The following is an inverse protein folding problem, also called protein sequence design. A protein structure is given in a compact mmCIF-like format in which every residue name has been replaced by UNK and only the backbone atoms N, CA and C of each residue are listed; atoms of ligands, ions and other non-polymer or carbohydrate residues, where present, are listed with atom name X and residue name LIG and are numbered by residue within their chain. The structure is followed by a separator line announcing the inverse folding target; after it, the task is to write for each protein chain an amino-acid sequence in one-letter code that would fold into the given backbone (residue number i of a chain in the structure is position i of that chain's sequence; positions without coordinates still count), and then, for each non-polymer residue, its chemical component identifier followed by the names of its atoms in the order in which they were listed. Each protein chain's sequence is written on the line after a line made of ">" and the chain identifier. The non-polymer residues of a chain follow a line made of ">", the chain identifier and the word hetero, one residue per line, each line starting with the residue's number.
data_IF_434795853909
#
_entry.id   IF_434795853909
#
_cell.length_a   1.000
_cell.length_b   1.000
_cell.length_c   1.000
_cell.angle_alpha   90.00
_cell.angle_beta   90.00
_cell.angle_gamma   90.00
#
_symmetry.space_group_name_H-M   'P 1'
#
loop_
_entity.id
_entity.type
_entity.pdbx_description
1 polymer ?
#
# COMPACT_ATOMS: atom_id res chain seq x y z
N UNK A 1 35.18 -11.06 -2.01
CA UNK A 1 34.41 -9.68 -2.43
C UNK A 1 34.65 -8.74 -1.88
N UNK A 2 35.07 -7.63 -1.23
CA UNK A 2 35.72 -7.19 0.18
C UNK A 2 34.05 -6.52 0.54
N UNK A 3 33.43 -7.03 1.40
CA UNK A 3 32.15 -6.52 2.13
C UNK A 3 32.27 -5.57 2.64
N UNK A 4 33.61 -4.60 3.02
CA UNK A 4 33.78 -3.32 3.28
C UNK A 4 33.17 -2.21 2.77
N UNK A 5 33.34 -1.98 1.63
CA UNK A 5 32.61 -0.78 0.45
C UNK A 5 31.07 -0.97 0.66
N UNK A 6 30.48 -1.92 0.71
CA UNK A 6 29.21 -1.09 0.39
C UNK A 6 28.33 -1.01 1.54
N UNK A 7 28.75 -0.70 3.20
CA UNK A 7 28.09 0.10 4.04
C UNK A 7 28.59 1.45 4.87
N UNK A 8 28.54 2.15 3.18
CA UNK A 8 29.09 3.83 3.19
C UNK A 8 27.48 4.35 3.92
N UNK A 9 27.73 5.34 4.83
CA UNK A 9 26.10 6.34 4.94
C UNK A 9 25.85 6.77 3.91
N UNK A 10 26.92 7.57 3.19
CA UNK A 10 26.39 7.92 1.83
C UNK A 10 25.49 6.87 0.92
N UNK A 11 26.12 5.52 0.46
CA UNK A 11 25.36 4.86 0.00
C UNK A 11 23.93 4.25 0.28
N UNK A 12 23.70 4.23 1.76
CA UNK A 12 22.01 4.11 2.27
C UNK A 12 21.55 5.13 2.04
N UNK A 13 21.76 6.71 2.24
CA UNK A 13 21.42 7.83 1.92
C UNK A 13 20.96 8.11 0.80
N UNK A 14 21.88 7.77 0.04
CA UNK A 14 21.69 7.64 -1.29
C UNK A 14 20.27 6.88 -1.88
N UNK A 15 19.93 5.40 -1.61
CA UNK A 15 19.54 4.52 -2.16
C UNK A 15 17.72 5.10 -0.95
N UNK A 16 18.05 4.97 0.24
CA UNK A 16 17.03 6.03 0.84
C UNK A 16 15.91 6.99 0.19
N UNK A 17 17.02 7.89 -0.48
CA UNK A 17 16.64 9.50 -0.87
C UNK A 17 15.99 8.96 -2.63
N UNK A 18 16.74 8.08 -2.94
CA UNK A 18 15.76 7.82 -4.39
C UNK A 18 15.02 6.64 -4.26
N UNK A 19 14.73 5.72 -3.35
CA UNK A 19 13.08 5.42 -3.29
C UNK A 19 11.99 6.20 -2.68
N UNK A 20 12.27 7.34 -1.83
CA UNK A 20 11.36 8.33 -1.53
C UNK A 20 10.86 9.02 -2.53
N UNK A 21 12.05 9.47 -3.65
CA UNK A 21 12.01 10.12 -4.62
C UNK A 21 10.90 9.45 -5.46
N UNK A 22 11.37 8.06 -6.00
CA UNK A 22 10.65 7.28 -6.59
C UNK A 22 8.57 7.01 -6.34
N UNK A 23 8.47 6.92 -4.89
CA UNK A 23 7.31 6.97 -4.24
C UNK A 23 6.39 8.48 -4.69
N UNK A 24 7.14 9.02 -4.01
CA UNK A 24 6.66 10.59 -4.14
C UNK A 24 6.28 11.20 -5.59
N UNK A 25 7.20 10.79 -6.79
CA UNK A 25 6.53 10.83 -8.13
C UNK A 25 5.52 10.05 -8.54
N UNK A 26 6.01 8.60 -7.95
CA UNK A 26 4.78 7.35 -8.47
C UNK A 26 3.51 8.31 -8.12
N UNK A 27 3.12 8.68 -6.48
CA UNK A 27 1.94 9.03 -5.82
C UNK A 27 1.69 10.72 -6.61
N UNK A 28 2.35 11.65 -7.11
CA UNK A 28 2.33 12.81 -7.97
C UNK A 28 2.03 11.98 -9.37
N UNK A 29 2.10 11.04 -9.90
CA UNK A 29 1.67 10.51 -11.20
C UNK A 29 0.36 9.90 -11.32
N UNK A 30 0.52 8.35 -10.09
CA UNK A 30 -0.70 8.22 -9.99
C UNK A 30 -2.28 9.16 -9.62
N UNK A 31 -1.93 10.34 -8.88
CA UNK A 31 -3.01 10.85 -8.69
C UNK A 31 -3.41 12.02 -9.90
N UNK A 32 -2.38 12.57 -10.31
CA UNK A 32 -2.40 13.26 -12.20
C UNK A 32 -3.15 12.20 -12.66
N UNK A 33 -2.98 10.93 -12.82
CA UNK A 33 -3.50 10.40 -13.74
C UNK A 33 -5.19 10.10 -13.42
N UNK A 34 -5.11 10.05 -11.87
CA UNK A 34 -6.59 10.06 -11.67
C UNK A 34 -7.48 10.80 -11.77
N UNK A 35 -7.05 12.29 -11.93
CA UNK A 35 -7.40 13.53 -12.62
C UNK A 35 -8.23 13.07 -13.69
N UNK A 36 -7.23 12.74 -14.83
CA UNK A 36 -7.25 13.00 -15.73
C UNK A 36 -8.92 11.62 -16.07
N UNK A 37 -8.48 10.91 -15.81
CA UNK A 37 -9.34 9.31 -15.89
C UNK A 37 -10.91 10.07 -14.99
N UNK A 38 -10.71 10.84 -14.07
CA UNK A 38 -11.87 11.62 -13.72
C UNK A 38 -12.78 12.22 -14.79
N UNK A 39 -11.83 12.75 -15.37
CA UNK A 39 -12.28 14.17 -16.42
C UNK A 39 -12.74 13.85 -17.79
N UNK A 40 -12.08 12.56 -18.34
CA UNK A 40 -12.58 11.87 -19.47
C UNK A 40 -13.55 10.84 -19.37
N UNK A 41 -13.43 10.02 -18.36
CA UNK A 41 -14.34 8.89 -18.13
C UNK A 41 -15.91 9.83 -17.39
N UNK A 42 -15.69 10.57 -16.20
CA UNK A 42 -16.78 11.40 -15.53
C UNK A 42 -16.35 9.81 -14.71
N UNK A 43 -17.37 10.36 -13.24
CA UNK A 43 -17.51 9.30 -11.89
C UNK A 43 -17.82 8.39 -11.77
N UNK A 44 -18.90 7.81 -12.97
CA UNK A 44 -19.67 6.68 -12.67
C UNK A 44 -17.94 5.44 -13.07
N UNK A 45 -17.97 5.62 -14.69
CA UNK A 45 -16.60 5.10 -14.71
C UNK A 45 -15.71 4.77 -14.34
N UNK A 46 -15.29 5.54 -14.05
CA UNK A 46 -14.21 6.09 -12.69
C UNK A 46 -14.14 5.43 -11.51
N UNK A 47 -15.13 5.13 -11.02
CA UNK A 47 -15.60 4.36 -9.83
C UNK A 47 -15.66 2.73 -10.44
N UNK A 48 -16.06 2.11 -11.06
CA UNK A 48 -16.24 0.83 -11.99
C UNK A 48 -14.79 0.54 -12.10
N UNK A 49 -13.68 1.34 -12.75
CA UNK A 49 -12.71 1.02 -12.75
C UNK A 49 -11.61 0.99 -11.55
N UNK A 50 -12.05 1.79 -10.17
CA UNK A 50 -11.62 1.85 -9.00
C UNK A 50 -11.82 0.40 -8.43
N UNK A 51 -13.26 -0.05 -8.54
CA UNK A 51 -13.62 -0.81 -7.41
C UNK A 51 -12.89 -2.22 -8.32
N UNK A 52 -13.12 -2.69 -9.33
CA UNK A 52 -12.21 -3.86 -10.22
C UNK A 52 -10.91 -3.85 -9.60
N UNK A 53 -10.13 -2.56 -10.19
CA UNK A 53 -8.76 -2.52 -9.72
C UNK A 53 -8.68 -2.55 -8.46
N UNK A 54 -9.14 -2.31 -7.14
CA UNK A 54 -8.58 -2.71 -5.43
C UNK A 54 -9.20 -4.21 -5.44
N UNK A 55 -10.43 -4.59 -6.07
CA UNK A 55 -10.32 -5.99 -6.57
C UNK A 55 -9.07 -6.84 -6.89
N UNK A 56 -8.22 -5.95 -7.66
CA UNK A 56 -7.02 -6.42 -8.14
C UNK A 56 -6.06 -6.53 -7.07
N UNK A 57 -5.84 -5.40 -6.93
CA UNK A 57 -4.76 -5.18 -5.34
C UNK A 57 -4.91 -6.05 -4.70
N UNK A 58 -5.91 -6.28 -3.87
CA UNK A 58 -6.48 -7.10 -2.58
C UNK A 58 -6.24 -8.75 -2.96
N UNK A 59 -6.81 -9.00 -4.15
CA UNK A 59 -6.49 -10.77 -4.68
C UNK A 59 -4.93 -10.76 -4.71
N UNK A 60 -4.09 -10.05 -5.38
CA UNK A 60 -3.18 -10.20 -5.37
C UNK A 60 -2.03 -10.07 -4.19
N UNK A 61 -2.45 -9.03 -3.45
CA UNK A 61 -1.96 -9.10 -2.13
C UNK A 61 -1.90 -10.48 -1.23
N UNK A 62 -3.23 -11.00 -1.04
CA UNK A 62 -3.51 -12.81 -0.66
C UNK A 62 -3.01 -13.82 -1.23
N UNK A 63 -2.62 -12.88 -2.71
CA UNK A 63 -2.46 -14.51 -3.66
C UNK A 63 -0.98 -14.64 -3.23
N UNK A 64 -0.65 -13.91 -3.01
CA UNK A 64 1.61 -14.14 -2.54
C UNK A 64 1.56 -14.51 -1.50
N UNK A 65 0.74 -15.40 -0.31
CA UNK A 65 0.72 -15.72 0.68
C UNK A 65 1.60 -15.10 1.71
N UNK A 66 1.80 -14.11 1.69
CA UNK A 66 2.66 -13.40 3.09
C UNK A 66 4.43 -13.53 1.92
N UNK A 67 4.62 -13.85 1.35
CA UNK A 67 5.98 -14.31 0.78
C UNK A 67 6.62 -13.17 0.58
N UNK A 68 6.06 -12.04 0.04
CA UNK A 68 6.56 -10.67 -0.36
C UNK A 68 6.81 -9.81 0.95
N UNK A 69 6.37 -9.73 2.01
CA UNK A 69 6.54 -9.48 2.94
C UNK A 69 7.75 -9.73 3.81
N UNK A 70 7.74 -11.19 3.63
CA UNK A 70 8.81 -12.06 4.44
C UNK A 70 9.98 -12.11 3.72
N UNK A 71 10.13 -12.05 2.30
CA UNK A 71 11.10 -11.60 1.60
C UNK A 71 12.38 -11.70 1.81
N UNK A 72 12.53 -10.10 2.46
CA UNK A 72 13.66 -9.37 3.13
C UNK A 72 14.30 -10.38 4.26
N UNK A 73 13.61 -10.70 4.69
CA UNK A 73 14.30 -12.20 6.06
C UNK A 73 14.41 -13.17 5.57
N UNK A 74 13.86 -13.90 5.09
CA UNK A 74 14.17 -14.87 4.13
C UNK A 74 15.61 -14.73 2.92
N UNK A 75 15.95 -14.09 2.21
CA UNK A 75 17.04 -13.83 1.19
C UNK A 75 18.07 -13.07 2.48
N UNK A 76 17.52 -12.36 3.10
CA UNK A 76 18.62 -11.82 4.08
C UNK A 76 19.58 -12.60 5.21
N UNK A 77 18.51 -13.82 5.47
CA UNK A 77 18.90 -14.78 6.23
C UNK A 77 20.39 -15.79 5.01
N UNK A 78 19.39 -16.09 4.14
CA UNK A 78 20.40 -17.17 2.91
C UNK A 78 21.71 -16.59 2.82
N UNK A 79 22.07 -14.86 2.82
CA UNK A 79 23.03 -13.69 2.41
C UNK A 79 23.40 -14.27 3.43
N UNK A 80 23.22 -14.20 4.72
CA UNK A 80 24.16 -14.10 6.40
C UNK A 80 24.53 -15.83 6.47
N UNK A 81 23.70 -16.55 6.13
CA UNK A 81 24.39 -18.03 5.83
C UNK A 81 24.82 -18.75 4.51
N UNK A 82 25.02 -17.77 3.92
CA UNK A 82 26.12 -18.13 1.82
C UNK A 82 25.62 -19.59 1.85
N UNK A 83 23.87 -19.40 1.44
CA UNK A 83 23.42 -20.17 1.15
C UNK A 83 22.63 -19.87 -0.46
N UNK A 84 23.18 -20.37 -1.45
CA UNK A 84 23.13 -19.68 -2.68
C UNK A 84 21.75 -20.37 -2.71
N UNK A 85 21.98 -21.60 -3.26
CA UNK A 85 20.71 -22.34 -3.02
C UNK A 85 19.17 -22.41 -2.59
N UNK A 86 19.39 -21.70 -1.68
CA UNK A 86 18.18 -21.47 -1.13
C UNK A 86 17.77 -19.94 -1.46
N UNK A 87 18.54 -18.76 -1.82
CA UNK A 87 18.04 -17.76 -3.16
C UNK A 87 17.43 -18.32 -4.45
N UNK A 88 18.09 -19.13 -4.79
CA UNK A 88 17.14 -19.77 -6.15
C UNK A 88 16.12 -20.49 -5.70
N UNK A 89 16.10 -21.04 -4.92
CA UNK A 89 14.70 -21.52 -4.39
C UNK A 89 13.71 -20.95 -4.01
N UNK A 90 14.20 -20.45 -3.63
CA UNK A 90 13.40 -19.31 -3.25
C UNK A 90 12.55 -18.12 -4.18
N UNK A 91 13.48 -17.83 -5.18
CA UNK A 91 13.28 -17.30 -6.37
C UNK A 91 12.07 -18.30 -7.13
N UNK A 92 12.28 -19.55 -7.13
CA UNK A 92 12.13 -20.45 -8.37
C UNK A 92 10.29 -20.38 -7.57
N UNK A 93 10.83 -21.42 -6.52
CA UNK A 93 9.59 -22.08 -5.72
C UNK A 93 8.34 -21.15 -5.00
N UNK A 94 8.57 -19.59 -4.45
CA UNK A 94 8.14 -18.75 -4.38
C UNK A 94 7.14 -18.17 -5.24
N UNK A 95 8.01 -17.96 -6.59
CA UNK A 95 7.47 -17.30 -7.95
C UNK A 95 6.26 -18.50 -8.55
N UNK A 96 6.74 -19.77 -8.71
CA UNK A 96 5.52 -20.93 -8.61
C UNK A 96 4.53 -20.79 -7.60
N UNK A 97 4.60 -20.96 -6.75
CA UNK A 97 3.71 -20.65 -5.53
C UNK A 97 2.62 -19.40 -5.46
N UNK A 98 3.53 -17.99 -5.81
CA UNK A 98 2.71 -17.39 -6.23
C UNK A 98 1.57 -16.88 -7.09
N UNK A 99 2.40 -17.49 -8.40
CA UNK A 99 2.16 -17.81 -9.64
C UNK A 99 0.45 -18.42 -9.45
N UNK A 100 0.42 -19.86 -9.12
CA UNK A 100 -0.44 -20.93 -9.03
C UNK A 100 -1.45 -20.18 -7.93
N UNK A 101 -1.15 -19.93 -6.96
CA UNK A 101 -2.16 -19.52 -6.25
C UNK A 101 -2.72 -18.28 -6.96
N UNK A 102 -2.32 -17.36 -7.17
CA UNK A 102 -2.65 -15.96 -8.03
C UNK A 102 -3.59 -16.51 -9.03
N UNK A 103 -3.26 -17.56 -9.71
CA UNK A 103 -3.84 -17.74 -11.13
C UNK A 103 -5.52 -18.69 -10.67
N UNK A 104 -5.39 -19.56 -9.70
CA UNK A 104 -6.17 -20.57 -8.90
C UNK A 104 -7.40 -19.23 -8.53
N UNK A 105 -6.96 -18.33 -7.40
CA UNK A 105 -7.26 -17.50 -7.01
C UNK A 105 -8.18 -16.09 -8.38
N UNK A 106 -8.09 -16.11 -9.53
CA UNK A 106 -7.92 -15.21 -10.48
C UNK A 106 -9.22 -15.82 -11.15
N UNK A 107 -9.21 -17.21 -11.25
CA UNK A 107 -10.03 -18.23 -12.01
C UNK A 107 -11.31 -18.35 -11.09
N UNK A 108 -11.19 -18.24 -10.07
CA UNK A 108 -12.37 -18.50 -9.16
C UNK A 108 -13.07 -17.19 -8.94
N UNK A 109 -12.39 -16.20 -8.98
CA UNK A 109 -13.21 -14.42 -8.89
C UNK A 109 -13.68 -14.90 -10.42
N UNK A 110 -13.04 -14.99 -11.38
CA UNK A 110 -13.55 -14.58 -12.79
C UNK A 110 -14.66 -15.46 -12.82
N UNK A 111 -14.51 -17.05 -12.76
CA UNK A 111 -15.87 -17.88 -12.42
C UNK A 111 -16.77 -17.17 -11.53
N UNK A 112 -17.42 -16.98 -10.42
CA UNK A 112 -17.93 -16.42 -9.81
C UNK A 112 -18.62 -15.03 -10.52
N UNK A 113 -17.71 -13.96 -10.90
CA UNK A 113 -18.89 -13.38 -11.75
C UNK A 113 -19.05 -13.46 -13.14
N UNK A 114 -18.88 -13.86 -13.68
CA UNK A 114 -19.67 -15.20 -14.75
C UNK A 114 -20.83 -15.51 -14.14
N UNK A 115 -20.69 -16.36 -13.45
CA UNK A 115 -21.95 -17.16 -12.65
C UNK A 115 -23.14 -15.83 -12.13
N UNK A 116 -22.78 -14.50 -12.03
CA UNK A 116 -23.74 -13.29 -11.38
C UNK A 116 -23.28 -12.24 -12.31
N UNK A 117 -23.46 -13.02 -13.76
CA UNK A 117 -23.71 -11.74 -14.83
C UNK A 117 -25.00 -11.51 -14.81
N UNK A 118 -25.97 -12.36 -14.97
CA UNK A 118 -27.18 -12.07 -15.00
C UNK A 118 -27.78 -10.56 -14.05
N UNK A 119 -26.95 -10.85 -12.80
CA UNK A 119 -27.60 -9.81 -11.68
C UNK A 119 -26.72 -8.89 -11.45
N UNK A 120 -25.74 -8.78 -12.57
CA UNK A 120 -24.21 -7.59 -12.42
C UNK A 120 -25.49 -6.70 -13.88
N UNK A 121 -25.06 -5.10 -13.72
CA UNK A 121 -25.39 -4.45 -14.66
C UNK A 121 -24.00 -4.92 -16.08
N UNK A 122 -24.70 -5.10 -17.11
CA UNK A 122 -23.81 -5.64 -18.37
C UNK A 122 -23.14 -4.56 -18.63
N UNK A 123 -22.22 -3.87 -18.43
CA UNK A 123 -21.20 -3.07 -18.75
C UNK A 123 -20.18 -3.01 -17.59
N UNK A 124 -20.53 -3.83 -16.55
CA UNK A 124 -19.65 -3.82 -15.43
C UNK A 124 -18.73 -5.53 -15.64
N UNK A 125 -19.14 -6.20 -15.84
CA UNK A 125 -18.18 -7.66 -16.01
C UNK A 125 -16.96 -7.55 -16.68
N UNK A 126 -16.78 -6.73 -17.76
CA UNK A 126 -15.49 -6.78 -18.79
C UNK A 126 -14.68 -6.01 -18.22
N UNK A 127 -14.59 -4.90 -17.13
CA UNK A 127 -13.57 -4.33 -16.14
C UNK A 127 -13.41 -5.63 -14.96
N UNK A 128 -14.25 -6.14 -14.57
CA UNK A 128 -13.51 -7.40 -13.61
C UNK A 128 -12.85 -8.48 -13.93
N UNK A 129 -13.69 -8.97 -15.03
CA UNK A 129 -12.90 -9.68 -15.84
C UNK A 129 -11.03 -9.96 -15.89
N UNK A 130 -10.90 -8.31 -16.66
CA UNK A 130 -9.33 -7.66 -16.90
C UNK A 130 -8.41 -7.73 -15.51
N UNK A 131 -9.35 -7.37 -14.94
CA UNK A 131 -9.03 -7.02 -12.80
C UNK A 131 -8.34 -8.38 -12.67
N UNK A 132 -9.45 -9.50 -12.61
CA UNK A 132 -9.14 -11.03 -12.07
C UNK A 132 -7.63 -11.32 -12.84
N UNK A 133 -7.87 -11.06 -14.25
CA UNK A 133 -6.41 -11.75 -15.36
C UNK A 133 -5.24 -10.52 -15.23
N UNK A 134 -5.55 -9.53 -14.65
CA UNK A 134 -4.13 -8.96 -14.14
C UNK A 134 -3.78 -9.49 -12.61
N UNK A 135 -4.71 -10.01 -11.72
CA UNK A 135 -4.09 -11.06 -10.35
C UNK A 135 -2.43 -10.99 -10.33
N UNK A 136 -2.38 -12.35 -11.70
CA UNK A 136 -0.96 -13.17 -11.10
C UNK A 136 -0.11 -12.35 -11.79
N UNK A 137 -0.48 -10.94 -12.61
CA UNK A 137 0.56 -10.34 -12.73
C UNK A 137 0.92 -9.12 -11.86
N UNK A 138 0.69 -8.65 -11.10
CA UNK A 138 0.46 -7.88 -10.14
C UNK A 138 0.65 -8.53 -8.95
N UNK A 139 0.93 -9.48 -8.42
CA UNK A 139 1.04 -10.82 -7.61
C UNK A 139 3.00 -10.78 -7.88
N UNK A 140 3.05 -11.60 -8.94
CA UNK A 140 4.54 -11.60 -9.43
C UNK A 140 5.31 -10.18 -9.62
N UNK A 141 4.61 -9.22 -9.71
CA UNK A 141 5.60 -7.82 -10.02
C UNK A 141 6.23 -7.47 -8.23
N UNK A 142 4.83 -7.62 -7.91
CA UNK A 142 5.04 -7.42 -6.12
C UNK A 142 6.12 -8.61 -5.71
N UNK A 143 6.18 -9.22 -5.74
CA UNK A 143 7.21 -10.72 -5.10
C UNK A 143 8.65 -10.32 -6.08
N UNK A 144 8.33 -10.05 -7.16
CA UNK A 144 9.82 -9.84 -7.93
C UNK A 144 10.67 -8.94 -7.52
N UNK A 145 9.79 -7.76 -7.31
CA UNK A 145 9.56 -6.15 -6.62
C UNK A 145 10.64 -6.37 -5.73
N UNK A 146 10.24 -7.19 -4.86
CA UNK A 146 10.74 -7.10 -3.00
C UNK A 146 11.51 -8.11 -3.33
N UNK A 147 12.16 -8.75 -4.13
CA UNK A 147 13.38 -10.05 -4.62
C UNK A 147 14.65 -8.62 -4.86
N UNK A 148 14.39 -7.49 -6.22
CA UNK A 148 14.99 -7.04 -6.02
C UNK A 148 15.88 -5.65 -4.98
N UNK A 149 14.47 -5.62 -4.10
CA UNK A 149 14.89 -4.84 -3.23
C UNK A 149 15.69 -5.28 -2.06
N UNK A 150 15.38 -6.51 -2.22
CA UNK A 150 16.53 -7.45 -1.21
C UNK A 150 18.03 -7.52 -1.59
N UNK A 151 18.14 -7.30 -2.74
CA UNK A 151 19.39 -7.00 -3.69
C UNK A 151 19.92 -5.53 -3.71
N UNK A 152 19.44 -4.84 -2.69
CA UNK A 152 18.95 -3.02 -3.41
C UNK A 152 19.37 -3.00 -4.62
N UNK A 153 18.35 -3.49 -5.69
CA UNK A 153 18.22 -2.98 -6.78
C UNK A 153 16.96 -2.07 -6.75
N UNK A 154 17.08 -1.20 -6.36
CA UNK A 154 16.28 -0.23 -5.99
C UNK A 154 15.59 0.84 -7.17
N UNK A 155 16.31 0.68 -8.65
CA UNK A 155 16.00 1.13 -9.73
C UNK A 155 15.14 -0.20 -10.12
N UNK A 156 15.35 -1.35 -10.36
CA UNK A 156 14.77 -2.88 -11.35
C UNK A 156 13.18 -2.62 -9.95
N UNK A 157 13.33 -2.44 -8.76
CA UNK A 157 12.03 -2.59 -7.62
C UNK A 157 11.04 -1.36 -8.28
N UNK A 158 11.64 -0.45 -8.46
CA UNK A 158 10.29 0.48 -7.57
C UNK A 158 10.39 1.53 -9.33
N UNK A 159 11.39 1.97 -10.40
CA UNK A 159 10.83 2.24 -11.56
C UNK A 159 9.80 1.81 -12.10
N UNK A 160 9.86 0.64 -12.94
CA UNK A 160 8.79 0.24 -13.32
C UNK A 160 7.21 0.28 -13.02
N UNK A 161 7.32 -0.13 -11.58
CA UNK A 161 5.55 -0.23 -11.18
C UNK A 161 4.90 1.27 -10.73
N UNK A 162 6.52 2.23 -10.00
CA UNK A 162 6.11 3.26 -9.50
C UNK A 162 5.88 4.63 -10.31
N UNK A 163 6.74 4.50 -11.79
CA UNK A 163 6.91 5.75 -12.48
C UNK A 163 6.65 5.32 -13.91
N UNK A 164 7.29 4.44 -14.26
CA UNK A 164 7.34 3.83 -16.27
C UNK A 164 5.30 3.59 -16.52
N UNK A 165 4.69 2.81 -15.60
CA UNK A 165 3.45 1.83 -15.77
C UNK A 165 3.01 3.22 -15.53
N UNK A 166 2.60 4.47 -14.61
CA UNK A 166 1.21 5.34 -14.14
C UNK A 166 1.78 6.41 -15.41
N UNK A 167 3.22 5.87 -15.77
CA UNK A 167 3.07 7.59 -16.41
C UNK A 167 2.88 7.19 -18.43
N UNK A 168 2.86 5.50 -18.92
CA UNK A 168 2.66 4.97 -19.76
C UNK A 168 1.34 4.88 -19.96
N UNK A 169 0.70 4.50 -18.67
CA UNK A 169 -1.03 4.31 -18.78
C UNK A 169 -1.30 5.83 -19.30
N UNK A 170 -1.11 6.73 -18.04
CA UNK A 170 -1.49 8.04 -18.88
C UNK A 170 -1.16 8.18 -20.41
N UNK A 171 -0.21 8.43 -21.07
CA UNK A 171 0.00 8.70 -22.11
C UNK A 171 -0.90 7.93 -23.23
N UNK A 172 -0.98 6.54 -22.95
CA UNK A 172 -1.76 5.90 -23.73
C UNK A 172 -3.34 6.00 -23.99
N UNK A 173 -3.69 6.20 -22.22
CA UNK A 173 -5.16 6.50 -22.67
C UNK A 173 -4.94 7.98 -23.01
N UNK A 174 -4.56 8.81 -22.82
CA UNK A 174 -4.51 10.38 -23.25
C UNK A 174 -4.55 10.59 -24.67
N UNK A 175 -3.48 9.17 -25.44
CA UNK A 175 -3.51 9.19 -26.85
C UNK A 175 -5.12 8.34 -27.50
N UNK A 176 -5.24 7.36 -26.56
CA UNK A 176 -6.99 6.89 -26.62
C UNK A 176 -8.21 8.06 -26.60
N UNK A 177 -8.04 8.49 -25.90
CA UNK A 177 -8.88 9.83 -25.44
C UNK A 177 -8.90 10.71 -26.21
N UNK A 178 -7.49 11.52 -27.13
CA UNK A 178 -7.89 12.30 -28.35
C UNK A 178 -7.97 11.90 -29.82
N UNK A 179 -7.75 10.16 -29.95
CA UNK A 179 -8.20 9.90 -31.12
C UNK A 179 -9.91 9.34 -30.94
N UNK A 180 -9.95 8.90 -30.30
CA UNK A 180 -11.58 8.73 -30.15
C UNK A 180 -12.69 9.10 -28.95
N UNK A 181 -12.02 9.90 -28.55
CA UNK A 181 -12.98 10.84 -27.25
C UNK A 181 -14.22 10.01 -26.77
N UNK A 182 -14.01 8.66 -27.04
CA UNK A 182 -14.53 7.79 -26.04
C UNK A 182 -13.72 7.08 -25.15
N UNK A 183 -14.09 6.78 -23.51
CA UNK A 183 -13.11 6.63 -22.41
C UNK A 183 -14.07 5.80 -21.22
N UNK A 184 -13.67 4.40 -21.46
CA UNK A 184 -14.32 3.78 -20.15
C UNK A 184 -13.58 2.41 -19.37
N UNK A 185 -14.14 2.33 -18.40
CA UNK A 185 -13.47 1.41 -17.74
C UNK A 185 -12.69 0.22 -18.07
N UNK A 186 -13.71 -0.50 -19.02
CA UNK A 186 -13.02 -1.63 -20.31
C UNK A 186 -11.73 -1.01 -20.39
N UNK A 187 -11.93 0.04 -21.47
CA UNK A 187 -10.61 0.79 -22.24
C UNK A 187 -9.09 0.86 -20.77
N UNK A 188 -9.44 1.15 -20.10
CA UNK A 188 -8.62 1.66 -19.03
C UNK A 188 -8.14 0.58 -18.03
N UNK A 189 -8.78 -0.65 -17.62
CA UNK A 189 -8.47 -1.53 -17.52
C UNK A 189 -7.90 -3.09 -18.31
N UNK A 190 -8.15 -2.23 -19.85
CA UNK A 190 -7.18 -3.31 -20.64
C UNK A 190 -5.87 -2.88 -20.96
N UNK A 191 -5.77 -1.81 -21.07
CA UNK A 191 -4.33 -0.95 -21.28
C UNK A 191 -3.01 -0.91 -19.72
N UNK A 192 -4.28 -1.10 -18.63
CA UNK A 192 -3.61 -1.37 -17.24
C UNK A 192 -3.23 -2.92 -17.41
N UNK A 193 -3.99 -3.75 -17.72
CA UNK A 193 -3.88 -5.16 -17.67
C UNK A 193 -2.18 -5.47 -18.51
N UNK A 194 -2.53 -4.76 -19.92
CA UNK A 194 -1.54 -5.60 -20.81
C UNK A 194 -0.06 -4.24 -20.41
N UNK A 195 0.15 -3.11 -19.52
CA UNK A 195 1.07 -2.92 -19.17
C UNK A 195 1.95 -3.31 -17.96
N UNK A 196 0.65 -4.17 -17.12
CA UNK A 196 0.94 -5.29 -15.49
C UNK A 196 2.27 -6.45 -16.77
N UNK A 197 1.74 -6.84 -17.76
CA UNK A 197 1.77 -7.86 -18.54
C UNK A 197 3.04 -7.64 -18.99
N UNK A 198 3.58 -6.56 -19.84
CA UNK A 198 4.80 -6.38 -19.95
C UNK A 198 5.75 -5.87 -18.67
N UNK A 199 5.02 -5.27 -17.76
CA UNK A 199 6.67 -5.22 -16.94
C UNK A 199 6.41 -6.69 -16.01
N UNK A 200 5.74 -7.21 -15.90
CA UNK A 200 5.69 -8.87 -15.12
C UNK A 200 7.23 -9.63 -15.92
N UNK A 201 6.88 -9.53 -17.46
CA UNK A 201 8.49 -10.15 -18.31
C UNK A 201 9.35 -9.67 -18.11
N UNK A 202 9.17 -8.25 -17.95
CA UNK A 202 10.27 -7.46 -18.35
C UNK A 202 11.56 -7.72 -16.73
N UNK A 203 10.26 -7.62 -15.49
CA UNK A 203 11.08 -7.89 -14.24
C UNK A 203 11.53 -9.47 -13.75
N UNK A 204 10.85 -10.08 -14.59
CA UNK A 204 11.14 -11.83 -15.16
C UNK A 204 12.20 -12.19 -15.54
N UNK A 205 12.59 -11.62 -16.79
CA UNK A 205 14.06 -11.56 -17.07
C UNK A 205 15.31 -10.77 -16.76
N UNK A 206 14.81 -9.26 -15.94
CA UNK A 206 15.79 -8.93 -15.41
C UNK A 206 16.37 -9.69 -14.08
N UNK A 207 15.46 -9.95 -13.16
CA UNK A 207 15.45 -10.70 -12.38
C UNK A 207 16.83 -12.00 -12.37
N UNK A 208 16.23 -12.60 -13.48
CA UNK A 208 16.87 -13.74 -13.39
C UNK A 208 18.31 -13.46 -14.11
N UNK A 209 18.50 -12.76 -14.98
CA UNK A 209 19.87 -12.42 -15.44
C UNK A 209 20.60 -11.66 -14.34
N UNK A 210 20.32 -10.82 -13.37
CA UNK A 210 20.45 -10.42 -12.26
C UNK A 210 21.27 -10.87 -11.30
N UNK A 211 20.18 -12.30 -10.96
CA UNK A 211 20.66 -13.57 -9.79
C UNK A 211 21.82 -14.41 -10.19
N UNK A 212 21.62 -14.39 -12.26
CA UNK A 212 22.78 -14.81 -12.64
C UNK A 212 24.10 -14.77 -12.23
N UNK A 213 24.39 -13.12 -12.60
CA UNK A 213 25.12 -12.47 -12.56
C UNK A 213 26.13 -12.51 -11.12
N UNK A 214 24.93 -12.66 -10.24
CA UNK A 214 25.49 -12.13 -8.47
C UNK A 214 25.75 -13.22 -7.30
N UNK A 215 24.63 -14.30 -8.11
CA UNK A 215 24.68 -15.50 -7.30
C UNK A 215 25.06 -16.78 -7.31
N UNK A 216 26.25 -17.51 -7.22
CA UNK A 216 26.66 -18.75 -7.51
C UNK A 216 26.10 -19.69 -7.94
N UNK A 217 25.51 -20.21 -9.30
CA UNK A 217 24.85 -21.24 -9.93
C UNK A 217 24.94 -22.42 -8.58
N UNK A 218 23.99 -22.33 -7.75
CA UNK A 218 23.86 -24.19 -7.24
C UNK A 218 22.51 -24.32 -7.04
N UNK A 219 22.05 -26.16 -7.10
CA UNK A 219 21.10 -26.74 -6.66
C UNK A 219 20.10 -26.04 -5.82
N UNK A 220 18.60 -25.72 -6.23
CA UNK A 220 17.44 -25.23 -5.44
C UNK A 220 17.48 -25.51 -4.22
N UNK A 221 17.28 -25.11 -3.05
CA UNK A 221 16.61 -25.68 -1.98
C UNK A 221 15.27 -25.14 -1.83
N UNK A 222 14.52 -25.44 -0.99
CA UNK A 222 13.23 -25.66 -0.88
C UNK A 222 12.98 -25.77 0.58
N UNK A 223 12.50 -24.88 1.69
CA UNK A 223 11.87 -24.50 2.50
C UNK A 223 10.51 -23.91 2.83
N UNK A 224 9.77 -24.05 2.15
CA UNK A 224 8.46 -23.52 1.24
C UNK A 224 7.75 -23.49 2.63
N UNK A 225 7.39 -24.84 3.45
CA UNK A 225 6.40 -24.58 4.85
C UNK A 225 7.16 -23.27 6.31
N UNK A 226 8.36 -23.60 6.17
CA UNK A 226 8.88 -22.36 6.61
C UNK A 226 8.66 -20.89 6.32
N UNK A 227 9.05 -20.72 5.10
CA UNK A 227 8.68 -19.43 4.35
C UNK A 227 7.11 -18.90 4.74
N UNK A 228 6.73 -19.76 4.43
CA UNK A 228 4.76 -19.88 5.05
C UNK A 228 4.67 -19.19 6.63
N UNK A 229 5.34 -19.79 6.77
CA UNK A 229 5.25 -20.06 8.53
C UNK A 229 5.66 -18.29 8.56
N UNK A 230 6.85 -18.03 7.94
CA UNK A 230 6.94 -16.39 8.40
C UNK A 230 5.88 -15.40 7.84
N UNK A 231 6.15 -16.09 6.33
CA UNK A 231 4.80 -15.40 5.78
C UNK A 231 3.48 -14.71 6.17
N UNK A 232 2.59 -15.67 6.82
CA UNK A 232 1.29 -15.84 7.16
C UNK A 232 1.03 -14.72 7.91
N UNK A 233 1.64 -14.29 9.12
CA UNK A 233 1.46 -13.42 10.02
C UNK A 233 1.95 -12.10 9.32
N UNK A 234 2.75 -11.71 8.66
CA UNK A 234 3.42 -10.68 7.85
C UNK A 234 2.23 -9.88 6.89
N UNK A 235 1.51 -11.48 6.22
CA UNK A 235 0.30 -11.19 5.07
C UNK A 235 -0.84 -10.14 5.97
N UNK A 236 -1.03 -10.64 7.28
CA UNK A 236 -2.52 -9.98 8.08
C UNK A 236 -2.06 -8.56 7.94
N UNK A 237 -0.48 -8.63 9.12
CA UNK A 237 -0.26 -6.60 9.13
C UNK A 237 0.06 -6.41 7.86
N UNK A 238 0.37 -6.71 6.84
CA UNK A 238 0.67 -5.75 5.52
C UNK A 238 -0.86 -5.45 4.53
N UNK A 239 -1.88 -6.33 5.13
CA UNK A 239 -3.23 -6.29 4.92
C UNK A 239 -3.76 -4.56 5.09
N UNK A 240 -3.76 -4.14 6.18
CA UNK A 240 -4.17 -3.52 7.11
C UNK A 240 -3.04 -2.54 6.94
N UNK A 241 -2.15 -2.77 6.83
CA UNK A 241 -0.92 -1.25 6.52
C UNK A 241 -0.77 -0.82 5.43
N UNK A 242 -1.34 -1.71 4.39
CA UNK A 242 -1.02 -1.07 3.05
C UNK A 242 -2.51 -0.97 2.32
N UNK A 243 -3.18 -1.68 1.89
CA UNK A 243 -4.48 -1.95 1.64
C UNK A 243 -5.95 -2.20 2.29
N UNK A 244 -5.20 -1.15 3.19
CA UNK A 244 -7.05 -0.77 4.19
C UNK A 244 -7.90 0.26 3.39
N UNK A 245 -7.27 0.95 2.01
CA UNK A 245 -7.98 1.85 1.15
C UNK A 245 -9.03 0.54 0.01
N UNK A 246 -8.10 -0.12 -0.33
CA UNK A 246 -8.38 -0.73 -1.07
C UNK A 246 -9.89 -1.57 -0.33
N UNK A 247 -9.48 -2.32 0.66
CA UNK A 247 -10.07 -3.02 1.54
C UNK A 247 -11.53 -1.80 1.96
N UNK A 248 -11.42 -0.62 2.14
CA UNK A 248 -12.48 0.35 2.25
C UNK A 248 -13.37 0.19 0.70
N UNK A 249 -12.73 0.30 -0.39
CA UNK A 249 -13.45 0.23 -1.49
C UNK A 249 -14.34 -0.62 -1.87
N UNK A 250 -13.55 -1.76 -1.76
CA UNK A 250 -14.50 -2.96 -2.19
C UNK A 250 -15.65 -3.27 -1.16
N UNK A 251 -15.41 -2.75 0.22
CA UNK A 251 -17.09 -2.78 1.37
C UNK A 251 -17.80 -1.92 0.92
N UNK A 252 -17.93 -0.61 -0.19
CA UNK A 252 -17.99 -0.04 -0.30
C UNK A 252 -19.02 -0.04 -1.93
N UNK A 253 -18.81 -0.92 -2.84
CA UNK A 253 -18.67 -0.99 -4.03
C UNK A 253 -20.26 -1.71 -3.99
N UNK A 254 -20.79 -2.86 -3.06
CA UNK A 254 -22.40 -3.46 -3.17
C UNK A 254 -23.05 -2.35 -2.29
N UNK A 255 -22.77 -1.16 -1.86
CA UNK A 255 -23.65 -0.74 -0.89
C UNK A 255 -24.08 0.90 -1.87
N UNK A 256 -23.37 1.35 -2.26
CA UNK A 256 -23.45 2.32 -2.94
C UNK A 256 -22.66 2.64 -4.53
N UNK A 257 -23.77 3.40 -5.31
CA UNK A 257 -23.28 3.74 -6.82
C UNK A 257 -22.03 3.93 -7.13
N UNK A 258 -21.41 3.47 -8.21
CA UNK A 258 -19.65 3.83 -8.62
C UNK A 258 -18.99 4.79 -8.19
N UNK A 259 -19.99 5.99 -8.96
CA UNK A 259 -19.59 7.37 -9.09
C UNK A 259 -19.47 8.03 -7.31
N UNK A 260 -20.19 7.23 -6.29
CA UNK A 260 -20.03 7.87 -5.14
C UNK A 260 -18.88 6.92 -4.67
N UNK A 261 -18.42 5.64 -4.95
CA UNK A 261 -17.09 5.61 -4.95
C UNK A 261 -15.87 6.26 -5.06
N UNK A 262 -16.49 6.19 -6.74
CA UNK A 262 -14.95 7.67 -7.04
C UNK A 262 -15.08 8.80 -6.01
N UNK A 263 -15.65 9.87 -6.13
CA UNK A 263 -15.96 10.36 -4.49
C UNK A 263 -15.21 10.25 -3.74
N UNK A 264 -15.88 8.72 -2.70
CA UNK A 264 -15.18 8.73 -1.88
C UNK A 264 -13.57 8.29 -1.69
N UNK A 265 -12.83 7.94 -3.04
CA UNK A 265 -11.98 7.19 -3.33
C UNK A 265 -10.97 8.62 -3.65
N UNK A 266 -11.33 9.51 -4.45
CA UNK A 266 -10.48 10.92 -4.71
C UNK A 266 -10.47 11.50 -2.97
N UNK A 267 -11.24 11.74 -2.47
CA UNK A 267 -11.43 12.00 -0.77
C UNK A 267 -10.57 11.64 0.04
N UNK A 268 -10.28 10.11 -0.37
CA UNK A 268 -9.47 9.42 0.46
C UNK A 268 -8.03 9.56 0.43
N UNK A 269 -8.01 9.66 -1.21
CA UNK A 269 -6.19 9.83 -1.75
C UNK A 269 -5.53 10.94 -1.34
N UNK A 270 -6.82 12.24 -1.73
CA UNK A 270 -6.35 13.22 -0.63
C UNK A 270 -5.68 13.39 0.58
N UNK A 271 -6.36 13.02 1.14
CA UNK A 271 -6.44 12.51 2.83
C UNK A 271 -5.08 12.06 3.02
N UNK A 272 -4.71 11.31 2.42
CA UNK A 272 -3.57 10.18 2.34
C UNK A 272 -2.43 11.00 2.20
N UNK A 273 -2.47 11.64 1.58
CA UNK A 273 -1.23 12.76 1.05
C UNK A 273 -0.35 13.09 2.63
N UNK A 274 -1.73 13.86 3.28
CA UNK A 274 -1.07 13.70 4.78
C UNK A 274 0.01 12.65 5.73
N UNK A 275 -0.25 11.49 4.92
CA UNK A 275 0.10 10.05 5.40
C UNK A 275 1.78 9.86 5.06
N UNK A 276 2.00 10.74 3.69
CA UNK A 276 3.34 10.79 3.19
C UNK A 276 4.55 11.43 3.80
N UNK A 277 3.74 12.81 4.36
CA UNK A 277 4.67 13.28 5.84
C UNK A 277 4.84 12.60 6.44
N UNK A 278 3.66 12.30 7.34
CA UNK A 278 4.51 11.22 8.26
C UNK A 278 5.39 10.10 7.89
N UNK A 279 5.23 9.71 6.46
CA UNK A 279 6.10 8.73 6.40
C UNK A 279 7.06 9.02 6.35
N UNK A 280 7.84 10.01 5.86
CA UNK A 280 8.89 10.49 5.48
C UNK A 280 9.50 10.94 6.65
N UNK A 281 8.80 10.93 7.77
CA UNK A 281 9.09 11.43 9.33
C UNK A 281 9.49 9.83 10.30
N UNK A 282 8.41 8.84 9.71
CA UNK A 282 8.87 7.56 10.44
C UNK A 282 10.61 7.24 9.68
N UNK A 283 10.72 6.99 8.06
CA UNK A 283 11.73 6.50 7.77
C UNK A 283 12.97 7.08 8.35
N UNK A 284 13.19 8.67 8.96
CA UNK A 284 14.44 8.64 9.50
C UNK A 284 14.15 8.61 11.11
N UNK A 285 13.05 8.54 11.89
CA UNK A 285 12.92 8.06 13.03
C UNK A 285 13.00 6.55 13.42
N UNK A 286 12.80 5.90 12.69
CA UNK A 286 12.89 4.61 12.90
C UNK A 286 13.85 3.44 13.10
N UNK A 287 14.94 4.00 12.10
CA UNK A 287 16.63 3.42 12.43
C UNK A 287 17.31 4.02 13.58
N UNK A 288 16.78 5.39 13.81
CA UNK A 288 17.38 5.91 14.93
C UNK A 288 16.68 5.69 16.26
N UNK A 289 15.27 4.68 16.54
CA UNK A 289 15.08 3.97 17.50
C UNK A 289 15.50 3.05 17.81
N UNK A 290 15.23 2.05 16.81
CA UNK A 290 16.10 0.91 16.25
C UNK A 290 17.49 0.93 17.43
N UNK A 291 18.26 1.89 16.90
CA UNK A 291 19.84 1.33 17.57
C UNK A 291 19.61 2.56 19.14
N UNK A 292 18.92 3.52 19.61
CA UNK A 292 18.48 4.06 21.01
C UNK A 292 18.10 2.55 21.76
N UNK A 293 17.26 1.85 21.31
CA UNK A 293 16.47 1.03 21.67
C UNK A 293 17.12 -0.43 22.58
N UNK A 294 18.28 -1.17 21.08
CA UNK A 294 19.17 -1.96 21.00
C UNK A 294 20.74 -1.38 22.42
N UNK A 295 20.77 0.04 22.66
CA UNK A 295 21.36 0.47 23.31
C UNK A 295 20.78 0.67 24.66
N UNK A 296 19.57 0.84 24.95
CA UNK A 296 19.09 1.11 26.30
C UNK A 296 18.84 1.96 26.74
N UNK A 297 19.27 3.03 25.41
CA UNK A 297 19.06 4.62 26.31
C UNK A 297 17.43 5.07 25.77
N UNK A 298 16.53 4.81 26.53
CA UNK A 298 15.06 4.62 26.95
C UNK A 298 14.78 6.40 26.53
N UNK A 299 15.54 7.31 27.81
CA UNK A 299 15.46 8.64 27.45
C UNK A 299 16.06 8.99 26.53
N UNK A 300 16.85 8.86 25.50
CA UNK A 300 16.87 9.10 24.62
C UNK A 300 16.28 9.03 23.24
N UNK A 301 15.78 7.73 23.32
CA UNK A 301 14.69 7.08 22.42
C UNK A 301 13.19 7.49 22.80
N UNK A 302 13.03 8.47 23.85
CA UNK A 302 12.02 9.10 24.32
C UNK A 302 11.75 10.05 23.66
N UNK A 303 12.63 11.49 23.81
CA UNK A 303 13.30 12.28 23.03
C UNK A 303 13.01 12.38 21.83
N UNK A 304 13.61 11.42 21.05
CA UNK A 304 13.25 11.72 19.48
C UNK A 304 12.10 11.12 18.90
N UNK A 305 11.66 10.29 19.64
CA UNK A 305 10.35 9.85 19.37
C UNK A 305 8.96 11.02 19.52
N UNK A 306 9.22 11.86 20.98
CA UNK A 306 8.85 12.63 21.31
C UNK A 306 8.57 14.08 20.33
N UNK A 307 9.66 14.35 19.78
CA UNK A 307 10.72 15.56 18.69
C UNK A 307 9.76 14.88 17.29
N UNK A 308 9.48 13.67 16.97
CA UNK A 308 8.81 13.16 15.58
C UNK A 308 7.66 13.39 15.59
N UNK A 309 7.35 12.89 17.06
CA UNK A 309 5.50 12.87 17.30
C UNK A 309 5.03 14.65 16.85
N UNK A 310 5.54 15.75 17.45
CA UNK A 310 5.37 16.86 17.62
C UNK A 310 5.81 17.60 15.89
N UNK A 311 6.76 17.21 15.04
CA UNK A 311 6.61 17.23 13.75
C UNK A 311 5.61 16.73 12.98
N UNK A 312 5.55 15.61 12.90
CA UNK A 312 4.31 14.71 12.32
C UNK A 312 3.30 15.57 12.78
N UNK A 313 2.37 15.86 13.78
CA UNK A 313 1.40 16.10 14.25
C UNK A 313 1.37 17.30 14.04
N UNK A 314 2.08 18.73 13.82
CA UNK A 314 2.26 19.93 12.94
C UNK A 314 1.94 20.15 11.36
N UNK A 315 2.94 18.84 11.02
CA UNK A 315 2.44 19.36 9.40
C UNK A 315 1.53 18.32 9.40
N UNK A 316 0.35 17.31 10.02
CA UNK A 316 -0.96 17.14 9.98
C UNK A 316 -1.96 17.99 10.01
N UNK A 317 -1.86 18.97 11.13
CA UNK A 317 -2.37 20.07 10.95
C UNK A 317 -2.47 21.05 10.35
N UNK A 318 -1.53 21.47 9.75
CA UNK A 318 -1.05 22.45 8.83
C UNK A 318 -1.42 22.16 7.59
N UNK A 319 -1.37 20.79 7.19
CA UNK A 319 -2.35 20.15 6.26
C UNK A 319 -3.62 19.85 6.07
N UNK A 320 -4.13 19.83 7.74
CA UNK A 320 -6.00 19.64 7.60
C UNK A 320 -6.47 20.76 7.31
N UNK A 321 -5.08 21.93 7.69
CA UNK A 321 -5.71 23.55 7.16
C UNK A 321 -6.23 23.69 6.22
N UNK A 322 -5.00 23.29 5.25
CA UNK A 322 -4.91 24.03 3.98
C UNK A 322 -5.98 22.81 2.84
N UNK A 323 -6.28 21.74 3.87
CA UNK A 323 -7.43 21.34 3.02
C UNK A 323 -8.93 21.93 3.49
N UNK A 324 -9.20 22.26 4.49
CA UNK A 324 -10.05 23.05 4.78
C UNK A 324 -10.65 24.02 3.65
N UNK A 325 -9.43 24.87 3.89
CA UNK A 325 -9.44 25.93 2.82
C UNK A 325 -9.41 25.95 1.17
N UNK A 326 -8.73 25.19 1.01
CA UNK A 326 -8.25 24.96 -1.06
C UNK A 326 -9.29 23.67 -1.09
N UNK A 327 -9.55 22.56 -0.40
CA UNK A 327 -10.13 20.97 -0.53
C UNK A 327 -10.94 20.84 -1.63
N UNK A 328 -12.21 21.89 -1.45
CA UNK A 328 -13.32 22.23 -2.72
C UNK A 328 -12.48 22.63 -3.85
N UNK A 329 -11.70 23.53 -3.94
CA UNK A 329 -10.58 23.34 -5.70
C UNK A 329 -10.11 22.15 -5.80
N UNK A 330 -9.61 21.52 -4.86
CA UNK A 330 -8.46 20.24 -4.90
C UNK A 330 -9.37 19.42 -5.73
N UNK A 331 -10.33 18.70 -5.02
CA UNK A 331 -11.48 18.27 -5.25
C UNK A 331 -11.89 18.49 -6.95
N UNK A 332 -12.38 19.98 -7.22
CA UNK A 332 -12.83 20.28 -7.99
C UNK A 332 -11.72 20.18 -9.78
N UNK A 333 -10.51 19.71 -9.29
CA UNK A 333 -9.59 19.32 -10.29
C UNK A 333 -9.90 17.51 -11.06
N UNK A 334 -10.91 17.24 -10.01
CA UNK A 334 -11.42 15.88 -10.57
C UNK A 334 -12.66 16.02 -11.64
N UNK A 335 -13.36 16.76 -11.15
CA UNK A 335 -14.73 17.42 -11.74
C UNK A 335 -15.46 18.17 -10.63
N UNK A 336 -16.82 18.74 -11.01
CA UNK A 336 -17.42 19.54 -10.48
C UNK A 336 -18.27 18.76 -9.14
N UNK A 337 -18.70 17.05 -9.84
CA UNK A 337 -19.31 16.29 -9.09
C UNK A 337 -18.41 15.56 -7.62
N UNK A 338 -17.17 15.66 -7.98
CA UNK A 338 -16.17 15.60 -7.00
C UNK A 338 -16.39 16.53 -5.53
N UNK A 339 -16.82 17.47 -5.94
CA UNK A 339 -16.76 18.87 -4.65
C UNK A 339 -17.83 18.76 -3.43
N UNK A 340 -18.65 17.55 -3.80
CA UNK A 340 -19.73 16.98 -2.56
C UNK A 340 -18.95 16.41 -1.29
N UNK A 341 -17.28 16.21 -1.91
CA UNK A 341 -16.87 15.19 -0.98
C UNK A 341 -16.06 15.22 -0.25
N UNK A 342 -16.40 16.98 -0.17
CA UNK A 342 -15.45 17.92 0.78
C UNK A 342 -15.39 17.20 2.21
N UNK A 343 -16.53 16.82 2.67
CA UNK A 343 -16.76 16.45 3.99
C UNK A 343 -16.19 15.08 4.25
N UNK A 344 -16.42 14.77 3.32
CA UNK A 344 -15.94 13.06 3.02
C UNK A 344 -14.31 13.30 3.20
N UNK A 345 -13.71 13.97 2.53
CA UNK A 345 -12.20 14.46 3.05
C UNK A 345 -11.91 14.70 4.27
N UNK A 346 -12.83 15.81 4.58
CA UNK A 346 -12.09 16.61 5.92
C UNK A 346 -12.42 15.45 6.94
N UNK A 347 -13.41 14.65 7.17
CA UNK A 347 -12.96 13.32 8.48
C UNK A 347 -12.24 12.88 7.77
N UNK A 348 -11.95 11.94 6.61
CA UNK A 348 -10.28 11.42 6.57
C UNK A 348 -9.42 12.17 7.30
N UNK A 349 -9.25 13.43 6.85
CA UNK A 349 -8.03 14.02 7.19
C UNK A 349 -8.26 13.98 8.72
N UNK A 350 -9.07 14.17 9.30
CA UNK A 350 -9.10 13.71 10.59
C UNK A 350 -8.61 12.38 11.14
N UNK A 351 -9.11 11.49 10.51
CA UNK A 351 -8.23 10.27 10.64
C UNK A 351 -6.75 10.18 10.46
N UNK A 352 -6.43 11.24 9.54
CA UNK A 352 -4.70 11.22 9.63
C UNK A 352 -4.30 11.74 10.53
N UNK A 353 -4.70 12.88 11.32
CA UNK A 353 -4.69 13.92 12.58
C UNK A 353 -4.15 12.93 13.75
N UNK A 354 -5.52 12.13 14.05
CA UNK A 354 -5.67 11.57 15.25
C UNK A 354 -4.45 9.93 15.03
N UNK A 355 -4.32 9.72 13.82
CA UNK A 355 -3.16 8.63 13.59
C UNK A 355 -1.85 9.62 13.94
N UNK A 356 -1.54 10.72 13.83
CA UNK A 356 -0.36 11.51 14.02
C UNK A 356 -0.58 11.86 15.50
N UNK A 357 -1.25 12.26 16.06
CA UNK A 357 -1.40 12.25 17.53
C UNK A 357 -0.80 10.84 18.31
N UNK A 358 -1.39 10.22 17.78
CA UNK A 358 -0.84 8.61 18.71
C UNK A 358 0.58 8.31 18.53
N UNK A 359 1.60 9.15 17.75
CA UNK A 359 2.79 8.97 17.38
C UNK A 359 3.32 7.60 16.62
N UNK A 360 4.63 7.51 16.57
CA UNK A 360 4.92 6.14 15.52
C UNK A 360 4.75 5.12 15.85
N UNK A 361 3.45 4.85 16.85
CA UNK A 361 3.46 3.78 17.34
C UNK A 361 3.71 2.00 16.68
N UNK A 362 3.41 2.18 15.49
CA UNK A 362 3.67 1.09 14.50
C UNK A 362 5.03 0.85 14.28
N UNK A 363 5.96 1.71 13.95
CA UNK A 363 7.35 1.72 14.19
C UNK A 363 7.69 1.22 15.14
N UNK A 364 7.63 1.38 16.05
CA UNK A 364 8.13 1.25 17.52
C UNK A 364 7.86 -0.11 17.83
N UNK A 365 6.52 -0.90 17.40
CA UNK A 365 6.11 -2.02 17.61
C UNK A 365 6.96 -3.15 16.99
N UNK A 366 7.27 -2.91 15.69
CA UNK A 366 7.82 -3.01 14.52
C UNK A 366 8.96 -3.34 14.96
N UNK A 367 10.16 -2.27 15.64
CA UNK A 367 11.38 -2.39 15.79
C UNK A 367 11.74 -2.87 17.31
N UNK A 368 11.03 -2.78 18.13
CA UNK A 368 11.14 -3.17 19.57
C UNK A 368 10.50 -4.78 19.34
N UNK A 369 10.09 -5.46 18.04
CA UNK A 369 10.00 -6.64 18.34
C UNK A 369 8.66 -7.39 18.41
N UNK A 370 7.98 -6.49 19.07
CA UNK A 370 6.34 -6.99 19.22
C UNK A 370 5.78 -6.48 18.61
N UNK A 371 5.41 -6.89 17.22
CA UNK A 371 5.50 -7.15 15.87
C UNK A 371 3.90 -8.05 15.95
N UNK A 372 4.29 -8.84 16.65
CA UNK A 372 2.44 -10.04 17.28
C UNK A 372 1.24 -9.38 17.73
N UNK A 373 1.94 -8.32 18.36
CA UNK A 373 0.66 -7.74 19.18
C UNK A 373 -0.43 -6.90 18.17
N UNK A 374 0.76 -6.51 17.06
CA UNK A 374 0.41 -5.53 15.69
C UNK A 374 -1.06 -6.28 14.85
N UNK A 375 -1.02 -7.78 14.58
CA UNK A 375 -1.79 -8.60 14.33
C UNK A 375 -3.30 -8.64 14.46
N UNK A 376 -2.88 -8.75 16.34
CA UNK A 376 -4.54 -8.84 17.01
C UNK A 376 -5.22 -7.54 16.78
N UNK A 377 -4.34 -6.22 16.82
CA UNK A 377 -5.19 -5.42 16.62
C UNK A 377 -6.07 -4.72 15.57
N UNK A 378 -4.92 -5.16 14.18
CA UNK A 378 -5.37 -5.27 12.91
C UNK A 378 -6.32 -6.19 12.14
N UNK A 379 -6.25 -6.97 13.01
CA UNK A 379 -7.21 -7.98 12.46
C UNK A 379 -8.52 -7.83 13.38
N UNK A 380 -8.78 -7.45 14.43
CA UNK A 380 -9.94 -6.54 14.92
C UNK A 380 -10.27 -4.94 14.12
N UNK A 381 -9.48 -4.41 14.14
CA UNK A 381 -9.49 -3.26 13.44
C UNK A 381 -10.47 -3.31 11.65
N UNK A 382 -9.71 -4.80 10.96
CA UNK A 382 -10.07 -5.12 10.42
C UNK A 382 -11.78 -5.65 9.89
N UNK A 383 -12.28 -6.34 11.56
CA UNK A 383 -13.88 -7.01 11.69
C UNK A 383 -14.14 -5.62 12.00
N UNK A 384 -13.69 -4.50 12.27
CA UNK A 384 -14.49 -3.18 13.22
C UNK A 384 -14.96 -3.00 11.77
N UNK A 385 -14.41 -2.47 10.93
CA UNK A 385 -14.54 -2.13 10.05
C UNK A 385 -15.47 -2.51 9.03
N UNK A 386 -15.33 -3.49 8.91
CA UNK A 386 -16.56 -4.32 8.33
C UNK A 386 -17.85 -4.03 8.73
N UNK A 387 -18.17 -4.18 10.03
CA UNK A 387 -19.00 -3.80 10.78
C UNK A 387 -19.70 -2.57 11.16
N UNK A 388 -18.73 -1.76 11.03
CA UNK A 388 -19.26 -0.34 10.75
C UNK A 388 -19.62 0.00 9.62
N UNK A 389 -19.07 -0.27 8.02
CA UNK A 389 -19.24 -0.23 7.21
C UNK A 389 -20.88 -0.54 6.90
N UNK A 390 -21.09 -2.17 7.05
CA UNK A 390 -22.48 -1.99 7.09
C UNK A 390 -23.42 -1.62 7.95
N UNK A 391 -23.00 -0.99 9.08
CA UNK A 391 -23.96 -0.20 9.75
C UNK A 391 -24.31 1.34 9.15
N UNK A 392 -23.25 2.04 9.15
CA UNK A 392 -23.22 3.51 8.81
C UNK A 392 -23.07 3.83 6.82
N UNK A 393 -22.92 3.37 6.20
CA UNK A 393 -23.00 3.37 5.01
C UNK A 393 -24.25 3.37 4.64
N UNK A 394 -24.85 2.74 4.68
CA UNK A 394 -26.59 2.24 4.41
C UNK A 394 -27.45 3.70 4.92
N UNK A 395 -26.72 4.93 5.92
CA UNK A 395 -27.18 5.95 6.68
C UNK A 395 -26.80 6.66 5.85
N UNK A 396 -25.68 6.71 6.24
CA UNK A 396 -24.65 8.22 5.79
C UNK A 396 -24.12 8.17 4.58
N UNK A 397 -23.98 7.03 3.36
CA UNK A 397 -23.04 6.93 2.48
C UNK A 397 -22.01 7.56 2.27
N UNK A 398 -21.24 8.25 1.76
CA UNK A 398 -19.98 8.35 1.81
C UNK A 398 -19.31 8.68 2.92
N UNK A 399 -20.04 9.42 4.12
CA UNK A 399 -19.81 9.75 4.92
C UNK A 399 -19.34 8.92 6.04
N UNK A 400 -20.56 8.02 5.88
CA UNK A 400 -20.82 6.89 7.17
C UNK A 400 -19.51 5.87 6.73
N UNK A 401 -18.56 5.88 5.86
CA UNK A 401 -17.46 5.16 5.20
C UNK A 401 -16.26 5.98 5.90
N UNK A 402 -16.01 7.40 5.80
CA UNK A 402 -15.57 7.88 6.23
C UNK A 402 -15.29 8.13 7.94
N UNK A 403 -16.32 8.01 8.22
CA UNK A 403 -16.40 7.86 9.70
C UNK A 403 -15.82 6.53 10.62
N UNK A 404 -16.45 5.76 9.73
CA UNK A 404 -16.03 4.19 9.70
C UNK A 404 -14.33 3.85 9.66
N UNK A 405 -13.25 4.50 8.74
CA UNK A 405 -12.03 5.35 8.43
C UNK A 405 -11.64 5.39 10.03
N UNK A 406 -12.30 6.66 10.21
CA UNK A 406 -11.69 7.59 11.33
C UNK A 406 -12.32 6.47 13.39
N UNK A 407 -13.34 6.00 13.08
CA UNK A 407 -13.51 5.37 14.37
C UNK A 407 -12.44 4.01 14.47
N UNK A 408 -12.02 3.81 13.57
CA UNK A 408 -10.77 2.45 13.08
C UNK A 408 -9.50 2.66 13.35
N UNK A 409 -9.75 3.83 12.69
CA UNK A 409 -8.01 4.67 13.42
C UNK A 409 -7.44 4.92 14.33
N UNK A 410 -9.04 5.89 15.33
CA UNK A 410 -8.87 5.78 16.53
C UNK A 410 -8.76 4.30 17.44
N UNK A 411 -9.17 3.72 17.36
CA UNK A 411 -9.70 2.22 18.07
C UNK A 411 -8.28 1.72 18.04
N UNK A 412 -7.64 1.48 16.81
CA UNK A 412 -5.71 0.80 16.52
C UNK A 412 -5.22 1.68 17.15
N UNK A 413 -4.90 3.03 16.64
CA UNK A 413 -4.12 3.85 17.29
C UNK A 413 -4.14 4.13 18.80
N UNK A 414 -5.52 4.36 19.12
CA UNK A 414 -5.45 4.43 21.19
C UNK A 414 -4.89 2.38 21.66
N UNK A 415 -5.30 1.50 20.79
CA UNK A 415 -4.98 0.72 21.30
C UNK A 415 -3.29 0.24 21.43
N UNK A 416 -2.47 0.80 19.83
CA UNK A 416 -1.09 0.34 19.92
C UNK A 416 -0.22 1.21 20.77
N UNK A 417 -0.98 2.31 21.29
CA UNK A 417 -0.14 3.06 21.63
C UNK A 417 -0.49 2.70 23.58
N UNK A 418 -1.52 2.05 24.12
CA UNK A 418 -1.76 1.62 25.08
C UNK A 418 -0.63 0.80 24.97
N UNK A 419 -0.38 -0.27 24.25
CA UNK A 419 0.63 -1.46 24.41
C UNK A 419 1.82 -1.20 24.11
N UNK A 420 2.36 -0.09 23.51
CA UNK A 420 3.73 0.75 22.97
C UNK A 420 4.57 1.63 24.54
N UNK A 421 3.26 1.77 25.40
CA UNK A 421 3.75 1.99 27.04
C UNK A 421 3.65 1.34 28.01
N UNK A 422 2.73 0.11 27.69
CA UNK A 422 3.23 -1.19 28.49
C UNK A 422 4.12 -2.39 28.23
N UNK A 423 5.05 -2.06 26.90
CA UNK A 423 5.52 -3.06 26.56
C UNK A 423 6.79 -2.32 26.35
N UNK A 424 7.21 -1.21 25.69
CA UNK A 424 8.30 -0.29 25.26
C UNK A 424 8.31 0.65 26.55
N UNK A 425 7.59 1.41 27.45
CA UNK A 425 7.48 2.01 28.70
C UNK A 425 7.36 3.38 28.02
N UNK A 426 7.29 4.01 26.95
CA UNK A 426 7.81 5.54 26.33
C UNK A 426 6.57 5.93 26.10
N UNK A 427 6.03 7.18 25.92
CA UNK A 427 4.86 7.61 25.70
C UNK A 427 4.71 8.51 24.78
N UNK A 428 4.32 7.73 23.18
CA UNK A 428 4.37 8.28 22.27
C UNK A 428 3.41 9.68 21.39
N UNK A 429 2.36 10.01 22.89
CA UNK A 429 1.11 10.60 22.16
C UNK A 429 1.82 12.00 22.11
N UNK A 430 0.65 12.56 21.30
CA UNK A 430 0.80 14.12 21.28
C UNK A 430 0.89 15.13 22.34
N UNK A 431 0.05 14.81 23.32
CA UNK A 431 -0.13 15.21 25.07
C UNK A 431 0.90 14.91 25.99
N UNK A 432 1.72 13.91 25.32
CA UNK A 432 2.91 13.89 26.56
C UNK A 432 3.43 14.67 25.83
N UNK A 433 4.20 14.82 24.59
CA UNK A 433 4.84 15.47 23.70
C UNK A 433 5.29 16.90 24.07
N UNK A 434 3.71 17.71 24.09
CA UNK A 434 3.36 18.92 24.85
C UNK A 434 3.73 19.68 26.39
N UNK A 435 3.77 18.11 26.98
CA UNK A 435 3.89 18.30 28.34
C UNK A 435 5.39 18.88 28.39
N UNK A 436 5.10 19.95 29.50
CA UNK A 436 6.90 20.80 29.23
C UNK A 436 7.69 19.62 30.43
N UNK A 437 8.62 18.63 30.58
CA UNK A 437 9.30 18.63 31.57
C UNK A 437 9.46 19.43 32.71
#
# INVERSE_FOLDING_TARGET
>A
MNARSTYSLSAIFGGSAFVFSCRVTGAALTLFLQIALARWMGAAELGIYIIAFSWCVLLAAVSHLGMTPATLRIIGRALAEVRPGLIWGFAERGGQVVFVVSVTVALSASLLVILLTDRLPGSTAAPFLLAFAAVPLLALISFQGMIAVAFRWFKVAFLPSEVFRPALLFLIVAAIWITTSELNATVVMTVQTSLMFVTAVALFFILRLGLRAEIAPEPSEYETKAWLRIGMPLLLISLFGHYFPEFMVILLGPQIASDQVAIFNASYRLALLIAFGLGAIDSFTAPVAARLFAAKEVNELEAVVRRATKLGFLCSVTAVAVFAVFGRPLLGLFGAEFVVGHGTMMILAAAQLVRSAAGPVMSLMSVTGHQDHCLVVFASALVAAVILVFILVPTYGIHGAAVTVLLVTLGWSTWLHRLVVSQVGIRPSIFHAFARV
#
